data_IF_270453559321
#
_entry.id   IF_270453559321
#
_cell.length_a   1.000
_cell.length_b   1.000
_cell.length_c   1.000
_cell.angle_alpha   90.00
_cell.angle_beta   90.00
_cell.angle_gamma   90.00
#
_symmetry.space_group_name_H-M   'P 1'
#
loop_
_entity.id
_entity.type
_entity.pdbx_description
1 polymer ?
#
# COMPACT_ATOMS: atom_id res chain seq x y z
N UNK A 1 28.67 19.77 -3.05
CA UNK A 1 28.36 18.45 -2.84
C UNK A 1 28.71 17.43 -3.78
N UNK A 2 29.21 16.15 -3.46
CA UNK A 2 30.08 15.67 -4.59
C UNK A 2 29.13 14.04 -3.84
N UNK A 3 28.51 13.75 -4.63
CA UNK A 3 27.60 12.78 -3.99
C UNK A 3 28.62 11.03 -4.18
N UNK A 4 29.43 11.06 -4.64
CA UNK A 4 30.14 9.85 -5.33
C UNK A 4 31.53 9.95 -4.37
N UNK A 5 31.43 10.11 -3.25
CA UNK A 5 32.86 10.10 -2.57
C UNK A 5 32.98 9.17 -1.13
N UNK A 6 33.27 9.33 -0.01
CA UNK A 6 33.12 8.63 0.81
C UNK A 6 32.69 9.03 2.06
N UNK A 7 32.07 10.05 1.91
CA UNK A 7 31.39 10.90 3.18
C UNK A 7 30.08 10.21 3.81
N UNK A 8 29.65 10.36 5.08
CA UNK A 8 28.60 9.40 5.29
C UNK A 8 27.16 9.39 4.34
N UNK A 9 26.91 10.35 4.10
CA UNK A 9 25.38 10.73 3.13
C UNK A 9 25.68 10.48 1.78
N UNK A 10 27.08 10.10 1.42
CA UNK A 10 27.38 9.46 0.02
C UNK A 10 26.59 8.23 -0.63
N UNK A 11 26.56 8.38 -1.74
CA UNK A 11 25.72 6.90 -2.69
C UNK A 11 26.41 5.88 -2.40
N UNK A 12 26.24 4.77 -1.70
CA UNK A 12 27.36 3.47 -1.57
C UNK A 12 27.08 3.00 -2.79
N UNK A 13 27.76 3.19 -3.71
CA UNK A 13 28.01 2.13 -5.13
C UNK A 13 28.19 0.93 -4.63
N UNK A 14 29.23 0.38 -4.02
CA UNK A 14 29.60 -0.46 -4.04
C UNK A 14 28.48 -1.80 -3.74
N UNK A 15 27.61 -1.20 -2.56
CA UNK A 15 26.64 -2.16 -2.71
C UNK A 15 25.57 -1.76 -3.69
N UNK A 16 25.30 -1.13 -4.10
CA UNK A 16 24.45 -0.98 -5.52
C UNK A 16 24.52 -1.97 -6.46
N UNK A 17 26.43 -2.17 -7.01
CA UNK A 17 26.77 -2.60 -7.62
C UNK A 17 26.93 -4.57 -7.35
N UNK A 18 26.77 -4.23 -6.33
CA UNK A 18 27.30 -5.92 -5.83
C UNK A 18 25.30 -6.64 -5.64
N UNK A 19 24.37 -5.29 -5.30
CA UNK A 19 23.31 -5.90 -5.34
C UNK A 19 22.69 -6.33 -6.25
N UNK A 20 22.82 -5.02 -7.55
CA UNK A 20 22.35 -5.24 -9.12
C UNK A 20 22.92 -6.92 -9.66
N UNK A 21 24.70 -6.94 -9.18
CA UNK A 21 25.02 -8.07 -10.08
C UNK A 21 24.22 -9.53 -9.47
N UNK A 22 24.29 -9.44 -8.17
CA UNK A 22 23.48 -10.47 -7.43
C UNK A 22 21.75 -10.58 -7.70
N UNK A 23 21.36 -9.89 -7.89
CA UNK A 23 19.86 -9.56 -8.56
C UNK A 23 19.62 -10.29 -9.57
N UNK A 24 20.54 -9.27 -10.90
CA UNK A 24 19.96 -10.08 -11.97
C UNK A 24 20.23 -10.87 -12.47
N UNK A 25 21.21 -11.99 -12.19
CA UNK A 25 21.53 -13.17 -12.25
C UNK A 25 21.18 -14.06 -11.42
N UNK A 26 20.28 -13.28 -10.38
CA UNK A 26 19.23 -14.26 -10.01
C UNK A 26 18.15 -14.69 -10.80
N UNK A 27 17.78 -13.46 -11.18
CA UNK A 27 16.35 -13.31 -12.09
C UNK A 27 16.51 -14.36 -13.27
N UNK A 28 17.65 -14.18 -14.33
CA UNK A 28 17.88 -14.78 -15.27
C UNK A 28 18.15 -15.91 -15.41
N UNK A 29 19.19 -16.70 -14.35
CA UNK A 29 19.76 -17.68 -14.32
C UNK A 29 18.75 -18.80 -13.23
N UNK A 30 18.50 -18.31 -11.86
CA UNK A 30 17.92 -19.12 -11.37
C UNK A 30 15.90 -18.70 -11.05
N UNK A 31 15.49 -17.90 -11.40
CA UNK A 31 14.40 -17.40 -11.09
C UNK A 31 13.77 -17.68 -12.51
N UNK A 32 14.05 -18.13 -13.76
CA UNK A 32 13.65 -18.49 -14.77
C UNK A 32 14.04 -19.78 -15.09
N UNK A 33 15.11 -20.75 -14.33
CA UNK A 33 15.13 -21.76 -14.33
C UNK A 33 14.14 -23.06 -13.49
N UNK A 34 13.56 -22.00 -12.31
CA UNK A 34 12.96 -23.06 -11.33
C UNK A 34 11.48 -23.48 -12.37
N UNK A 35 10.76 -24.11 -11.43
CA UNK A 35 9.66 -24.45 -12.05
C UNK A 35 8.70 -23.72 -10.72
N UNK A 36 7.80 -23.20 -11.94
CA UNK A 36 6.74 -22.25 -11.30
C UNK A 36 5.73 -22.72 -10.33
N UNK A 37 5.63 -22.08 -8.95
CA UNK A 37 4.16 -22.93 -8.26
C UNK A 37 3.09 -22.69 -9.31
N UNK A 38 2.08 -24.07 -8.83
CA UNK A 38 0.99 -24.22 -9.79
C UNK A 38 0.11 -23.11 -9.14
N UNK A 39 -0.90 -22.71 -10.36
CA UNK A 39 -1.64 -21.25 -10.42
C UNK A 39 -2.93 -21.87 -9.51
N UNK A 40 -3.37 -21.22 -8.53
CA UNK A 40 -4.23 -21.70 -7.30
C UNK A 40 -4.96 -20.23 -7.71
N UNK A 41 -6.16 -20.43 -7.10
CA UNK A 41 -7.11 -19.16 -7.18
C UNK A 41 -6.91 -18.52 -5.53
N UNK A 42 -6.87 -17.51 -5.70
CA UNK A 42 -7.16 -16.27 -4.41
C UNK A 42 -7.83 -16.24 -3.31
N UNK A 43 -7.35 -15.98 -2.24
CA UNK A 43 -8.67 -15.83 -1.54
C UNK A 43 -9.73 -14.58 -2.02
N UNK A 44 -9.24 -13.82 -2.82
CA UNK A 44 -10.55 -13.16 -3.15
C UNK A 44 -11.41 -13.73 -4.25
N UNK A 45 -10.40 -14.38 -5.33
CA UNK A 45 -11.40 -14.94 -6.33
C UNK A 45 -12.17 -15.85 -6.37
N UNK A 46 -12.27 -16.38 -5.44
CA UNK A 46 -13.96 -17.33 -4.50
C UNK A 46 -15.13 -16.30 -4.71
N UNK A 47 -14.96 -14.96 -4.32
CA UNK A 47 -15.83 -13.88 -3.49
C UNK A 47 -16.15 -12.56 -4.93
N UNK A 48 -15.41 -13.12 -5.86
CA UNK A 48 -15.06 -12.11 -7.03
C UNK A 48 -16.28 -11.79 -7.27
N UNK A 49 -17.58 -12.35 -7.48
CA UNK A 49 -18.96 -11.72 -7.62
C UNK A 49 -19.72 -11.06 -6.43
N UNK A 50 -19.43 -10.98 -5.54
CA UNK A 50 -20.11 -10.62 -3.95
C UNK A 50 -19.09 -9.31 -3.61
N UNK A 51 -19.29 -8.51 -3.06
CA UNK A 51 -18.26 -7.37 -2.31
C UNK A 51 -17.39 -7.35 -1.61
N UNK A 52 -15.79 -7.63 -2.60
CA UNK A 52 -14.57 -8.00 -1.96
C UNK A 52 -14.56 -7.02 -0.77
N UNK A 53 -14.16 -7.45 0.62
CA UNK A 53 -14.12 -7.22 1.75
C UNK A 53 -12.38 -6.44 1.73
N UNK A 54 -12.13 -5.22 2.24
CA UNK A 54 -11.26 -4.71 2.78
C UNK A 54 -9.88 -5.83 3.28
N UNK A 55 -8.59 -5.42 2.92
CA UNK A 55 -7.61 -6.08 3.52
C UNK A 55 -7.48 -5.93 4.43
N UNK A 56 -7.19 -6.60 5.93
CA UNK A 56 -7.50 -6.45 7.03
C UNK A 56 -5.60 -5.96 7.49
N UNK A 57 -6.13 -4.95 8.13
CA UNK A 57 -5.25 -4.13 8.96
C UNK A 57 -4.63 -4.54 10.49
N UNK A 58 -3.79 -4.55 10.98
CA UNK A 58 -3.33 -4.55 12.01
C UNK A 58 -3.39 -3.82 13.06
N UNK A 59 -3.77 -3.72 14.28
CA UNK A 59 -4.51 -2.94 15.23
C UNK A 59 -3.76 -1.46 15.44
N UNK A 60 -2.47 -1.30 14.78
CA UNK A 60 -1.19 0.15 14.33
C UNK A 60 -1.85 0.37 13.27
N UNK A 61 -2.13 0.00 12.28
CA UNK A 61 -2.66 -0.02 10.77
C UNK A 61 -3.81 0.95 10.45
N UNK A 62 -4.66 0.15 11.67
CA UNK A 62 -6.33 0.83 11.36
C UNK A 62 -6.56 2.15 10.96
N UNK A 63 -5.93 2.86 12.01
CA UNK A 63 -5.68 4.44 11.88
C UNK A 63 -5.54 5.01 10.41
N UNK A 64 -4.55 4.40 9.97
CA UNK A 64 -4.07 5.00 8.18
C UNK A 64 -4.88 5.30 7.49
N UNK A 65 -6.17 4.17 7.75
CA UNK A 65 -6.97 4.22 6.26
C UNK A 65 -8.18 5.41 6.24
N UNK A 66 -7.87 6.35 7.63
CA UNK A 66 -8.97 7.17 7.72
C UNK A 66 -9.52 8.55 6.24
N UNK A 67 -9.40 8.22 4.85
CA UNK A 67 -9.67 8.43 3.86
C UNK A 67 -10.26 7.51 2.46
N UNK A 68 -11.22 7.17 2.95
CA UNK A 68 -12.00 6.18 1.19
C UNK A 68 -11.57 7.36 0.09
N UNK A 69 -11.06 6.52 -1.34
CA UNK A 69 -10.71 7.46 -2.72
C UNK A 69 -11.41 8.66 -2.55
N UNK A 70 -10.90 9.54 -2.76
CA UNK A 70 -11.15 10.86 -2.99
C UNK A 70 -11.78 11.03 -4.00
N UNK A 71 -13.06 11.06 -4.16
CA UNK A 71 -13.81 11.45 -5.34
C UNK A 71 -13.22 13.04 -5.89
N UNK A 72 -13.52 12.84 -6.98
CA UNK A 72 -12.88 14.35 -8.05
C UNK A 72 -13.37 15.61 -7.10
N UNK A 73 -12.86 16.63 -7.28
CA UNK A 73 -12.90 17.59 -6.38
C UNK A 73 -14.60 18.60 -6.96
N UNK A 74 -14.91 17.86 -7.78
CA UNK A 74 -16.35 18.18 -8.57
C UNK A 74 -17.64 17.46 -7.55
N UNK A 75 -17.57 16.09 -7.28
CA UNK A 75 -18.70 15.94 -6.60
C UNK A 75 -18.51 16.29 -5.30
N UNK A 76 -19.51 16.35 -4.92
CA UNK A 76 -20.44 16.57 -3.37
C UNK A 76 -20.46 15.35 -3.07
N UNK A 77 -19.73 15.47 -1.77
CA UNK A 77 -19.99 14.62 -0.44
C UNK A 77 -21.42 14.88 0.25
N UNK A 78 -22.48 14.04 0.03
CA UNK A 78 -23.32 14.41 1.02
C UNK A 78 -25.08 14.98 0.37
N UNK A 79 -24.99 15.56 -1.17
CA UNK A 79 -26.09 15.48 -1.64
C UNK A 79 -27.27 14.72 -1.76
N UNK A 80 -28.45 14.97 -0.91
CA UNK A 80 -29.49 13.61 -0.48
C UNK A 80 -30.01 12.93 -1.75
N UNK A 81 -29.47 12.80 -2.73
CA UNK A 81 -29.49 11.33 -3.43
C UNK A 81 -29.03 9.79 -3.66
N UNK A 82 -28.77 9.86 -2.12
CA UNK A 82 -28.11 8.45 -1.78
C UNK A 82 -28.62 7.60 -1.33
N UNK A 83 -29.99 7.44 -1.95
CA UNK A 83 -30.21 5.73 -2.09
C UNK A 83 -29.83 4.85 -1.63
N UNK A 84 -28.39 4.74 -1.95
CA UNK A 84 -27.52 3.81 -2.08
C UNK A 84 -27.03 3.77 -0.81
N UNK A 85 -26.61 2.39 -0.48
CA UNK A 85 -25.96 2.43 1.49
C UNK A 85 -24.57 2.24 0.84
N UNK A 86 -23.88 3.18 -0.12
CA UNK A 86 -22.19 3.35 -0.03
C UNK A 86 -21.84 4.78 0.09
N UNK A 87 -22.50 6.19 0.83
CA UNK A 87 -21.92 7.07 1.42
C UNK A 87 -22.60 7.43 2.74
N UNK A 88 -21.55 7.15 3.88
CA UNK A 88 -21.58 7.95 5.04
C UNK A 88 -19.99 7.98 5.15
N UNK A 89 -19.07 8.98 4.80
CA UNK A 89 -18.34 9.64 5.51
C UNK A 89 -18.74 9.88 7.36
N UNK A 90 -19.03 9.21 8.61
CA UNK A 90 -19.58 9.02 9.50
C UNK A 90 -18.35 10.14 9.78
N UNK A 91 -18.35 11.61 10.32
CA UNK A 91 -17.07 12.24 10.77
C UNK A 91 -17.46 11.61 12.17
N UNK A 92 -16.10 10.87 12.65
CA UNK A 92 -16.22 10.79 14.17
C UNK A 92 -15.10 12.19 14.60
N UNK A 93 -16.34 12.66 15.44
CA UNK A 93 -14.99 13.64 16.37
C UNK A 93 -14.82 13.08 17.22
N UNK A 94 -13.15 13.44 16.76
CA UNK A 94 -12.10 12.91 17.40
C UNK A 94 -12.08 14.14 18.52
N UNK A 95 -12.52 13.75 19.90
CA UNK A 95 -12.86 14.53 21.12
C UNK A 95 -10.59 14.42 21.22
N UNK A 96 -10.46 15.82 20.77
CA UNK A 96 -9.02 16.16 21.65
C UNK A 96 -8.69 16.36 22.86
N UNK A 97 -8.30 14.91 23.39
CA UNK A 97 -7.68 14.59 24.53
C UNK A 97 -6.12 15.48 24.39
N UNK A 98 -6.26 16.30 25.29
CA UNK A 98 -4.70 16.79 25.69
C UNK A 98 -4.17 16.16 26.31
N UNK A 99 -3.07 16.01 26.27
CA UNK A 99 -2.07 15.33 27.06
C UNK A 99 -1.46 16.36 27.62
N UNK A 100 -1.58 16.33 28.69
CA UNK A 100 -0.91 17.59 29.64
C UNK A 100 0.49 16.70 30.21
N UNK A 101 1.83 17.39 29.57
CA UNK A 101 2.97 16.86 30.08
C UNK A 101 3.06 17.28 31.21
#
# INVERSE_FOLDING_TARGET
MRPFGLDDDDIELNYILDRNIATSFSIVNRLQAMDLPELEDDTFWENKDAKLDPLPHTVYSRQLVEHRPKLHSYVRVGSEEDSSPISTCVGIDKEKKHINW
#
